data_IF_223606670517
#
_entry.id   IF_223606670517
#
_cell.length_a   1.000
_cell.length_b   1.000
_cell.length_c   1.000
_cell.angle_alpha   90.00
_cell.angle_beta   90.00
_cell.angle_gamma   90.00
#
_symmetry.space_group_name_H-M   'P 1'
#
loop_
_entity.id
_entity.type
_entity.pdbx_description
1 polymer ?
#
# COMPACT_ATOMS: atom_id res chain seq x y z
N UNK A 1 -8.88 -19.35 -15.25
CA UNK A 1 -7.83 -18.77 -15.28
C UNK A 1 -7.31 -18.35 -14.46
N UNK A 2 -6.18 -18.08 -13.90
CA UNK A 2 -5.16 -17.82 -12.88
C UNK A 2 -5.89 -16.21 -12.86
N UNK A 3 -5.72 -15.07 -13.60
CA UNK A 3 -6.14 -14.14 -14.03
C UNK A 3 -7.68 -13.94 -13.09
N UNK A 4 -8.68 -14.74 -13.55
CA UNK A 4 -10.34 -14.58 -12.85
C UNK A 4 -10.04 -14.22 -11.38
N UNK A 5 -9.15 -15.26 -10.55
CA UNK A 5 -9.14 -16.03 -9.39
C UNK A 5 -8.45 -14.30 -8.86
N UNK A 6 -7.25 -14.17 -9.49
CA UNK A 6 -6.82 -12.50 -9.02
C UNK A 6 -7.25 -11.49 -8.92
N UNK A 7 -8.54 -11.30 -9.81
CA UNK A 7 -9.51 -10.18 -9.90
C UNK A 7 -10.37 -10.62 -8.78
N UNK A 8 -11.12 -11.43 -8.46
CA UNK A 8 -12.13 -12.25 -7.62
C UNK A 8 -11.54 -11.95 -6.15
N UNK A 9 -10.19 -12.15 -6.05
CA UNK A 9 -9.16 -11.95 -4.45
C UNK A 9 -9.38 -10.52 -4.43
N UNK A 10 -8.56 -9.67 -5.30
CA UNK A 10 -8.74 -8.32 -5.29
C UNK A 10 -9.61 -7.81 -4.78
N UNK A 11 -10.98 -8.02 -5.57
CA UNK A 11 -12.43 -7.50 -5.15
C UNK A 11 -12.68 -7.91 -3.81
N UNK A 12 -12.77 -9.07 -3.48
CA UNK A 12 -12.84 -9.46 -1.82
C UNK A 12 -12.23 -8.32 -0.86
N UNK A 13 -10.76 -8.53 -1.11
CA UNK A 13 -9.99 -7.58 -0.12
C UNK A 13 -10.57 -5.82 -0.53
N UNK A 14 -10.98 -5.55 -1.64
CA UNK A 14 -11.49 -3.93 -1.08
C UNK A 14 -12.87 -3.90 -0.55
N UNK A 15 -13.55 -4.98 -0.90
CA UNK A 15 -14.83 -5.20 -0.17
C UNK A 15 -15.08 -5.26 0.91
N UNK A 16 -13.96 -6.13 1.61
CA UNK A 16 -13.81 -6.05 3.23
C UNK A 16 -13.19 -4.87 4.00
N UNK A 17 -12.35 -4.36 3.13
CA UNK A 17 -11.88 -3.02 3.40
C UNK A 17 -12.88 -1.65 3.99
N UNK A 18 -13.95 -2.00 2.69
CA UNK A 18 -14.81 -1.14 2.99
C UNK A 18 -15.78 -1.42 3.78
N UNK A 19 -16.04 -2.51 4.44
CA UNK A 19 -16.38 -2.99 5.86
C UNK A 19 -15.88 -3.07 7.08
N UNK A 20 -14.81 -2.47 7.29
CA UNK A 20 -14.42 -2.45 8.38
C UNK A 20 -13.19 -3.62 8.85
N UNK A 21 -13.72 -4.51 7.83
CA UNK A 21 -13.30 -6.06 7.96
C UNK A 21 -11.40 -6.32 7.58
N UNK A 22 -10.74 -5.46 8.29
CA UNK A 22 -9.23 -5.15 7.61
C UNK A 22 -8.23 -6.92 8.44
N UNK A 23 -8.39 -7.03 9.69
CA UNK A 23 -8.02 -8.15 10.10
C UNK A 23 -8.76 -9.28 8.87
N UNK A 24 -9.72 -9.56 8.25
CA UNK A 24 -9.62 -10.90 7.63
C UNK A 24 -9.24 -10.85 6.16
N UNK A 25 -9.16 -9.18 5.57
CA UNK A 25 -8.21 -9.08 5.10
C UNK A 25 -7.05 -9.39 4.75
N UNK A 26 -5.82 -9.08 5.82
CA UNK A 26 -5.01 -9.15 6.10
C UNK A 26 -4.74 -10.65 6.19
N UNK A 27 -5.46 -11.60 6.80
CA UNK A 27 -5.56 -12.92 7.26
C UNK A 27 -5.13 -13.82 5.63
N UNK A 28 -6.21 -13.34 4.93
CA UNK A 28 -6.06 -13.93 3.85
C UNK A 28 -5.04 -13.49 2.53
N UNK A 29 -4.55 -12.21 3.05
CA UNK A 29 -3.01 -11.97 1.87
C UNK A 29 -1.80 -12.52 3.07
N UNK A 30 -1.98 -12.94 4.22
CA UNK A 30 -0.99 -13.69 4.22
C UNK A 30 -1.37 -15.23 4.00
N UNK A 31 -2.27 -15.91 3.62
CA UNK A 31 -2.29 -17.28 3.28
C UNK A 31 -2.33 -16.66 1.63
N UNK A 32 -2.12 -16.01 1.62
CA UNK A 32 -1.67 -15.65 -0.33
C UNK A 32 0.25 -15.64 -0.52
N UNK A 33 0.23 -15.27 0.38
CA UNK A 33 1.90 -15.16 1.17
C UNK A 33 2.48 -16.54 1.05
N UNK A 34 1.88 -17.27 1.91
CA UNK A 34 2.63 -18.65 2.37
C UNK A 34 2.44 -19.69 1.25
N UNK A 35 1.34 -19.11 0.49
CA UNK A 35 0.81 -19.93 -0.67
C UNK A 35 1.49 -19.73 -2.14
N UNK A 36 2.46 -18.59 -2.06
CA UNK A 36 2.81 -17.93 -2.87
C UNK A 36 1.80 -17.82 -3.88
N UNK A 37 0.80 -17.41 -3.48
CA UNK A 37 -0.17 -17.11 -4.76
C UNK A 37 -0.36 -15.48 -4.67
N UNK A 38 0.04 -15.01 -3.67
CA UNK A 38 0.03 -13.45 -3.78
C UNK A 38 0.47 -12.77 -5.18
N UNK A 39 0.31 -11.32 -5.01
CA UNK A 39 0.63 -10.70 -6.57
C UNK A 39 0.25 -9.11 -5.88
N UNK A 40 1.46 -8.21 -7.04
CA UNK A 40 1.59 -6.85 -6.80
C UNK A 40 0.39 -5.83 -6.30
N UNK A 41 -1.05 -5.83 -7.31
CA UNK A 41 -2.05 -5.96 -7.32
C UNK A 41 -3.16 -6.28 -5.75
N UNK A 42 -2.84 -7.46 -4.93
CA UNK A 42 -3.25 -7.61 -3.69
C UNK A 42 -2.31 -7.04 -3.22
N UNK A 43 -0.97 -6.59 -2.83
CA UNK A 43 -0.08 -6.49 -1.98
C UNK A 43 -0.63 -4.56 -2.13
N UNK A 44 -0.54 -3.49 -3.35
CA UNK A 44 -1.45 -2.62 -3.24
C UNK A 44 -2.53 -2.63 -2.48
N UNK A 45 -3.67 -3.22 -2.72
CA UNK A 45 -5.07 -3.41 -1.78
C UNK A 45 -4.67 -3.44 -0.20
N UNK A 46 -3.87 -4.51 -0.30
CA UNK A 46 -3.76 -4.33 1.77
C UNK A 46 -2.67 -3.16 1.67
N UNK A 47 -2.22 -2.29 1.22
CA UNK A 47 -1.10 -1.58 1.69
C UNK A 47 -1.87 0.31 1.59
N UNK A 48 -2.99 0.07 0.45
CA UNK A 48 -3.70 1.40 0.74
C UNK A 48 -4.30 1.23 1.84
N UNK A 49 -5.31 0.06 1.65
CA UNK A 49 -6.66 0.36 2.73
C UNK A 49 -6.04 -0.18 3.99
N UNK A 50 -5.27 -1.51 4.45
CA UNK A 50 -4.73 -1.78 5.50
C UNK A 50 -4.17 -0.25 6.26
N UNK A 51 -4.66 -0.19 7.33
CA UNK A 51 -4.19 0.91 7.92
C UNK A 51 -2.38 0.61 8.82
N UNK A 52 -1.63 1.26 7.95
CA UNK A 52 -0.25 0.46 7.62
C UNK A 52 -0.02 1.76 7.66
N UNK A 53 1.26 2.15 8.57
CA UNK A 53 2.49 3.10 8.79
C UNK A 53 3.45 2.41 7.34
N UNK A 54 4.33 3.55 6.92
CA UNK A 54 5.12 3.61 5.89
C UNK A 54 6.22 2.75 6.61
N UNK A 55 6.61 2.14 7.69
CA UNK A 55 7.27 1.18 7.94
C UNK A 55 7.34 0.06 8.38
N UNK A 56 5.90 -0.17 8.28
CA UNK A 56 5.07 -1.54 8.45
C UNK A 56 5.11 -1.50 6.46
N UNK A 57 4.39 -0.94 5.62
CA UNK A 57 4.39 -0.98 4.20
C UNK A 57 5.80 -1.32 3.79
N UNK A 58 6.92 -0.43 4.61
CA UNK A 58 8.38 -1.33 3.76
C UNK A 58 8.51 -2.74 4.29
N UNK A 59 7.91 -2.99 5.65
CA UNK A 59 8.51 -4.30 5.73
C UNK A 59 7.36 -5.80 4.96
N UNK A 60 6.34 -5.08 4.62
CA UNK A 60 5.14 -5.76 4.19
C UNK A 60 5.83 -6.12 2.66
N UNK A 61 6.27 -5.32 2.31
CA UNK A 61 6.79 -4.96 0.53
C UNK A 61 8.25 -5.73 0.66
N UNK A 62 8.90 -6.00 1.15
CA UNK A 62 9.90 -6.85 1.64
C UNK A 62 9.55 -8.26 1.65
N UNK A 63 8.98 -8.44 2.76
CA UNK A 63 7.72 -9.79 2.85
C UNK A 63 7.15 -10.84 2.14
N UNK A 64 6.41 -10.03 1.27
CA UNK A 64 5.59 -9.93 -0.30
C UNK A 64 6.64 -10.49 -1.27
N UNK A 65 7.83 -9.09 -1.67
CA UNK A 65 8.79 -10.21 -2.11
C UNK A 65 9.44 -11.21 -2.33
N UNK A 66 9.62 -11.23 -1.32
CA UNK A 66 10.15 -13.09 -0.67
C UNK A 66 9.22 -14.14 -1.12
N UNK A 67 7.91 -13.82 -0.93
CA UNK A 67 6.52 -14.62 -1.20
C UNK A 67 6.48 -14.55 -2.38
N UNK A 68 7.34 -13.65 -3.86
CA UNK A 68 7.33 -13.88 -5.41
C UNK A 68 5.85 -12.68 -5.73
N UNK A 69 5.26 -11.79 -4.80
CA UNK A 69 4.34 -10.74 -5.00
C UNK A 69 5.23 -9.67 -4.78
N UNK A 70 6.14 -9.51 -6.31
CA UNK A 70 6.78 -7.97 -6.23
C UNK A 70 6.24 -6.51 -6.22
N UNK A 71 6.58 -5.79 -5.80
CA UNK A 71 5.93 -4.52 -5.80
C UNK A 71 5.87 -3.84 -7.29
N UNK A 72 5.34 -2.84 -7.12
CA UNK A 72 4.99 -2.15 -8.67
C UNK A 72 4.78 -0.63 -8.50
N UNK A 73 4.91 -0.24 -9.26
CA UNK A 73 4.66 1.37 -9.56
C UNK A 73 3.73 2.19 -8.49
N UNK A 74 2.73 1.14 -8.49
CA UNK A 74 1.19 1.26 -7.85
C UNK A 74 1.71 1.43 -6.19
N UNK A 75 2.32 0.21 -5.98
CA UNK A 75 2.55 -0.31 -4.63
C UNK A 75 3.40 1.27 -4.06
N UNK A 76 4.75 1.55 -4.91
CA UNK A 76 5.57 2.69 -4.47
C UNK A 76 4.94 3.91 -4.52
N UNK A 77 3.64 4.03 -5.10
CA UNK A 77 3.09 5.28 -4.66
C UNK A 77 2.23 5.20 -3.98
N UNK A 78 1.59 4.73 -3.35
CA UNK A 78 0.93 3.81 -2.00
C UNK A 78 1.83 4.56 -1.27
N UNK A 79 3.31 4.09 -1.26
CA UNK A 79 4.44 4.15 -0.17
C UNK A 79 4.63 5.77 -0.15
N UNK A 80 4.49 6.32 -1.17
CA UNK A 80 5.05 7.74 -1.39
C UNK A 80 4.36 8.75 -0.58
N UNK A 81 3.16 8.40 -1.26
CA UNK A 81 1.94 8.79 -0.26
C UNK A 81 1.77 8.90 1.09
N UNK A 82 2.17 7.96 2.05
CA UNK A 82 2.13 7.41 3.34
C UNK A 82 3.38 8.36 3.75
N UNK A 83 4.68 8.39 3.42
CA UNK A 83 5.79 8.99 3.57
C UNK A 83 5.34 10.57 4.14
N UNK A 84 4.81 11.09 2.72
CA UNK A 84 4.01 12.57 2.36
C UNK A 84 3.35 12.84 3.86
N UNK A 85 2.38 11.87 4.02
CA UNK A 85 1.32 12.04 5.45
C UNK A 85 2.21 12.28 6.35
N UNK A 86 3.25 11.19 6.77
CA UNK A 86 4.43 10.92 7.51
C UNK A 86 5.07 12.33 8.19
N UNK A 87 5.29 13.04 7.18
CA UNK A 87 6.47 14.09 6.86
C UNK A 87 8.16 13.36 7.03
N UNK A 88 7.98 11.77 6.47
CA UNK A 88 9.17 11.51 6.32
C UNK A 88 9.68 11.41 5.23
N UNK A 89 11.30 11.11 4.61
CA UNK A 89 12.32 11.88 3.05
C UNK A 89 11.27 10.68 2.38
N UNK A 90 11.24 11.06 0.95
CA UNK A 90 10.74 10.50 -0.14
C UNK A 90 11.70 9.89 -1.17
N UNK A 91 13.16 10.10 -0.77
CA UNK A 91 14.09 9.96 -1.90
C UNK A 91 14.85 8.52 -1.45
N UNK A 92 14.31 7.78 -0.15
CA UNK A 92 14.60 6.16 -0.06
C UNK A 92 13.49 5.49 -1.13
N UNK A 93 12.55 5.77 -1.06
CA UNK A 93 11.81 5.48 -2.13
C UNK A 93 12.02 5.26 -3.41
N UNK A 94 12.26 6.66 -3.60
CA UNK A 94 13.08 7.01 -5.01
C UNK A 94 13.69 6.26 -5.62
N UNK A 95 14.91 6.27 -4.71
CA UNK A 95 16.04 5.56 -4.87
C UNK A 95 16.13 4.06 -5.16
N UNK A 96 14.64 3.25 -4.52
CA UNK A 96 14.59 2.32 -4.76
C UNK A 96 13.60 1.60 -5.85
N UNK A 97 12.88 2.46 -6.15
CA UNK A 97 12.26 2.46 -7.54
C UNK A 97 13.11 2.69 -8.70
N UNK A 98 14.11 3.05 -8.53
CA UNK A 98 15.38 3.50 -9.38
C UNK A 98 15.65 2.18 -9.87
N UNK A 99 16.85 2.05 -8.77
CA UNK A 99 17.39 0.87 -8.19
C UNK A 99 16.76 -0.56 -9.00
N UNK A 100 15.60 -0.66 -9.36
CA UNK A 100 14.35 -1.91 -9.67
C UNK A 100 14.43 -1.76 -10.69
N UNK A 101 14.53 -0.49 -11.72
CA UNK A 101 14.12 0.28 -12.76
C UNK A 101 12.61 0.07 -13.26
N UNK A 102 11.99 0.53 -12.18
CA UNK A 102 10.26 0.86 -12.02
C UNK A 102 9.92 2.68 -12.11
N UNK A 103 9.66 2.49 -13.57
CA UNK A 103 9.03 4.12 -13.62
C UNK A 103 8.76 4.71 -12.98
N UNK A 104 8.67 5.72 -12.93
CA UNK A 104 7.64 6.98 -12.26
C UNK A 104 6.61 7.55 -13.51
N UNK A 105 5.01 7.33 -13.33
CA UNK A 105 3.99 7.49 -14.07
C UNK A 105 3.53 8.77 -13.57
N UNK A 106 2.21 9.14 -14.21
CA UNK A 106 1.33 10.42 -13.97
C UNK A 106 1.16 10.20 -13.06
N UNK A 107 0.60 9.29 -12.54
CA UNK A 107 -0.02 9.02 -10.60
C UNK A 107 1.07 9.06 -9.41
N UNK A 108 2.63 8.77 -9.81
CA UNK A 108 3.52 9.15 -9.11
C UNK A 108 3.88 10.67 -9.19
N UNK A 109 4.26 11.39 -10.03
CA UNK A 109 4.09 12.85 -10.37
C UNK A 109 3.10 13.31 -9.39
N UNK A 110 1.82 13.19 -9.66
CA UNK A 110 0.86 13.67 -9.06
C UNK A 110 0.92 13.14 -7.53
N UNK A 111 1.26 12.34 -7.03
CA UNK A 111 1.66 11.96 -5.74
C UNK A 111 2.39 12.90 -4.89
N UNK A 112 3.31 13.41 -5.76
CA UNK A 112 5.09 14.18 -5.46
C UNK A 112 4.27 15.56 -5.18
N UNK A 113 3.60 15.71 -5.94
CA UNK A 113 3.06 17.40 -6.88
C UNK A 113 1.54 18.21 -5.94
N UNK A 114 1.62 17.03 -4.54
CA UNK A 114 0.37 17.38 -4.03
C UNK A 114 0.94 19.05 -3.28
N UNK A 115 -0.38 19.68 -2.97
CA UNK A 115 -0.11 20.67 -2.30
C UNK A 115 -0.08 20.77 -0.62
N UNK A 116 0.50 21.81 -0.17
CA UNK A 116 0.66 22.05 1.46
C UNK A 116 -0.18 21.73 1.59
N UNK A 117 -1.60 21.98 1.55
CA UNK A 117 -3.33 22.37 2.02
C UNK A 117 -3.63 20.80 1.67
N UNK A 118 -3.13 20.31 0.61
CA UNK A 118 -4.27 18.30 0.40
C UNK A 118 -3.17 18.13 1.31
N UNK A 119 -1.85 17.84 1.70
CA UNK A 119 -1.42 17.36 2.60
C UNK A 119 -1.90 17.23 4.09
N UNK A 120 -1.93 18.41 4.53
CA UNK A 120 -2.32 19.10 5.62
C UNK A 120 -3.74 18.67 5.98
N UNK A 121 -4.86 18.42 4.94
CA UNK A 121 -5.64 17.44 4.98
C UNK A 121 -6.04 15.89 5.58
N UNK A 122 -5.15 15.74 4.89
CA UNK A 122 -4.21 13.93 4.91
C UNK A 122 -3.90 14.16 5.92
N UNK A 123 -3.18 14.69 6.72
CA UNK A 123 -2.34 14.47 7.92
C UNK A 123 -3.53 14.54 9.26
N UNK A 124 -4.48 15.73 9.03
CA UNK A 124 -5.29 15.29 9.91
C UNK A 124 -6.34 15.23 9.89
N UNK A 125 -6.68 13.76 8.78
CA UNK A 125 -7.70 12.51 8.54
C UNK A 125 -7.20 11.81 9.03
N UNK A 126 -5.43 11.25 9.14
CA UNK A 126 -4.79 10.23 9.76
C UNK A 126 -5.31 10.31 11.18
N UNK A 127 -4.97 11.85 11.75
CA UNK A 127 -4.20 11.99 13.05
C UNK A 127 -5.55 11.70 13.81
N UNK A 128 -7.13 12.05 13.29
CA UNK A 128 -8.39 11.52 13.73
C UNK A 128 -8.25 10.13 13.72
N UNK A 129 -8.49 9.45 12.85
CA UNK A 129 -8.51 7.87 12.82
C UNK A 129 -7.44 7.74 13.84
N UNK A 130 -6.54 7.39 14.01
CA UNK A 130 -5.07 7.20 14.93
C UNK A 130 -5.97 7.14 16.53
N UNK A 131 -6.26 8.69 16.67
CA UNK A 131 -7.16 8.54 17.69
C UNK A 131 -8.46 8.41 18.14
N UNK A 132 -9.02 7.54 17.32
CA UNK A 132 -10.41 6.66 17.21
C UNK A 132 -10.29 5.33 17.52
N UNK A 133 -8.93 5.10 16.85
CA UNK A 133 -7.94 3.72 16.66
C UNK A 133 -7.49 3.26 18.58
N UNK A 134 -7.44 4.57 19.35
CA UNK A 134 -7.07 4.08 20.70
C UNK A 134 -7.57 4.21 21.87
N UNK A 135 -8.77 4.49 21.59
CA UNK A 135 -9.88 4.66 22.76
C UNK A 135 -11.03 3.58 22.69
#
# INVERSE_FOLDING_TARGET
SHEHLSRVRTSTLKKWFERGESCKARELFEGLLETQQANAHQLTAILAHGDCTSDEAWRLMERAEAAGATPDVSTFNVLLNQLQVEGKALEPALEEMRSRGIEANERTRAVLERSHEHLSRMRTSTLKRLLQDGE
#
